data_IF_678875619767
#
_entry.id   IF_678875619767
#
_cell.length_a   1.000
_cell.length_b   1.000
_cell.length_c   1.000
_cell.angle_alpha   90.00
_cell.angle_beta   90.00
_cell.angle_gamma   90.00
#
_symmetry.space_group_name_H-M   'P 1'
#
loop_
_entity.id
_entity.type
_entity.pdbx_description
1 polymer ?
#
# COMPACT_ATOMS: atom_id res chain seq x y z
N UNK A 1 21.44 55.30 11.56
CA UNK A 1 20.39 56.36 11.04
C UNK A 1 19.07 55.33 10.16
N UNK A 2 18.14 54.94 10.63
CA UNK A 2 17.32 55.12 11.29
C UNK A 2 16.01 56.34 9.81
N UNK A 3 15.46 55.44 9.54
CA UNK A 3 13.73 55.14 9.06
C UNK A 3 13.16 54.31 8.36
N UNK A 4 12.18 53.46 9.40
CA UNK A 4 10.78 54.33 9.79
C UNK A 4 9.47 54.50 8.89
N UNK A 5 8.48 53.48 8.52
CA UNK A 5 7.31 54.07 8.20
C UNK A 5 6.53 53.61 7.45
N UNK A 6 5.91 52.76 6.89
CA UNK A 6 4.41 52.68 7.18
C UNK A 6 3.68 51.33 7.15
N UNK A 7 2.75 51.75 8.23
CA UNK A 7 1.38 50.75 8.09
C UNK A 7 0.19 50.95 7.02
N UNK A 8 -0.98 50.01 7.32
CA UNK A 8 -2.31 50.20 7.51
C UNK A 8 -3.23 50.16 5.71
N UNK A 9 -3.78 49.62 5.03
CA UNK A 9 -5.07 49.46 6.07
C UNK A 9 -5.68 48.60 4.55
N UNK A 10 -6.59 47.44 5.20
CA UNK A 10 -7.68 46.87 4.25
C UNK A 10 -8.67 45.87 5.24
N UNK A 11 -9.46 47.19 5.91
CA UNK A 11 -10.52 46.93 5.93
C UNK A 11 -11.83 46.93 5.07
N UNK A 12 -13.03 46.27 5.48
CA UNK A 12 -14.18 46.11 4.55
C UNK A 12 -14.17 45.34 3.61
N UNK A 13 -15.62 44.18 2.70
CA UNK A 13 -16.39 44.40 4.09
C UNK A 13 -17.32 43.30 2.93
N UNK A 14 -18.18 42.47 4.12
CA UNK A 14 -19.23 41.63 3.60
C UNK A 14 -20.03 41.17 5.21
N UNK A 15 -20.53 41.73 5.07
CA UNK A 15 -22.12 42.16 5.86
C UNK A 15 -22.97 41.33 5.44
N UNK A 16 -23.96 40.79 6.16
CA UNK A 16 -25.35 41.22 6.07
C UNK A 16 -25.87 39.70 5.19
N UNK A 17 -26.66 38.90 5.16
CA UNK A 17 -27.67 38.17 6.28
C UNK A 17 -28.73 37.91 6.13
N UNK A 18 -29.52 37.46 6.96
CA UNK A 18 -30.90 36.41 6.92
C UNK A 18 -30.77 35.49 6.95
N UNK A 19 -31.34 34.91 7.66
CA UNK A 19 -32.96 34.91 8.88
C UNK A 19 -33.47 33.78 9.33
N UNK A 20 -33.99 33.86 10.33
CA UNK A 20 -35.28 32.79 10.72
C UNK A 20 -35.55 31.34 10.20
N UNK A 21 -35.74 30.17 11.47
CA UNK A 21 -36.22 29.20 11.36
C UNK A 21 -36.61 28.26 12.34
N UNK A 22 -37.58 28.97 13.60
CA UNK A 22 -37.60 28.49 14.62
C UNK A 22 -38.80 27.41 14.44
N UNK A 23 -39.15 26.01 14.62
CA UNK A 23 -40.27 25.14 14.64
C UNK A 23 -40.37 24.42 15.82
N UNK A 24 -41.42 24.34 16.78
CA UNK A 24 -41.64 23.72 18.15
C UNK A 24 -42.33 22.50 17.99
N UNK A 25 -42.20 21.48 19.04
CA UNK A 25 -43.57 20.35 19.24
C UNK A 25 -43.03 19.05 18.41
N UNK A 26 -43.84 17.97 18.26
CA UNK A 26 -44.24 17.44 19.78
C UNK A 26 -43.54 16.01 20.26
N UNK A 27 -43.42 15.65 21.74
CA UNK A 27 -44.32 14.23 22.40
C UNK A 27 -45.24 13.61 22.13
N UNK A 28 -44.66 12.31 22.16
CA UNK A 28 -45.51 11.19 22.51
C UNK A 28 -44.15 9.88 22.24
N UNK A 29 -44.21 9.20 23.30
CA UNK A 29 -44.94 8.16 24.04
C UNK A 29 -45.99 7.38 23.67
N UNK A 30 -45.87 6.49 23.51
CA UNK A 30 -47.43 5.34 23.55
C UNK A 30 -45.92 3.69 23.14
N UNK A 31 -46.04 3.29 24.08
CA UNK A 31 -45.37 1.79 23.86
C UNK A 31 -46.42 0.82 23.57
N UNK A 32 -45.62 -0.21 23.17
CA UNK A 32 -46.48 -1.70 23.73
C UNK A 32 -44.89 -2.86 23.55
N UNK A 33 -45.37 -3.95 24.29
CA UNK A 33 -44.74 -4.92 25.02
C UNK A 33 -45.24 -5.97 24.08
N UNK A 34 -44.94 -6.51 22.72
CA UNK A 34 -45.44 -7.49 22.31
C UNK A 34 -44.40 -8.77 22.00
N UNK A 35 -44.65 -9.51 23.36
CA UNK A 35 -44.22 -10.87 23.50
C UNK A 35 -44.59 -11.83 22.44
N UNK A 36 -44.17 -12.59 21.52
CA UNK A 36 -44.74 -13.64 20.83
C UNK A 36 -43.95 -14.10 19.35
N UNK A 37 -43.41 -15.23 19.47
CA UNK A 37 -43.02 -16.27 18.26
C UNK A 37 -41.81 -16.81 18.14
N UNK A 38 -41.59 -18.05 18.86
CA UNK A 38 -40.48 -19.09 18.23
C UNK A 38 -41.36 -19.37 17.05
N UNK A 39 -39.93 -18.86 15.99
CA UNK A 39 -40.02 -19.24 14.31
C UNK A 39 -38.71 -19.05 13.76
N UNK A 40 -37.40 -19.30 15.07
CA UNK A 40 -36.42 -19.50 14.12
C UNK A 40 -36.30 -21.44 14.17
N UNK A 41 -36.88 -21.15 12.70
CA UNK A 41 -36.36 -22.95 12.07
C UNK A 41 -34.96 -22.50 11.19
N UNK A 42 -34.26 -22.92 11.64
CA UNK A 42 -32.65 -23.43 11.12
C UNK A 42 -32.93 -23.78 9.55
N UNK A 43 -32.85 -22.15 9.71
CA UNK A 43 -32.49 -22.01 7.72
C UNK A 43 -30.54 -21.98 8.32
N UNK A 44 -29.73 -23.16 8.41
CA UNK A 44 -28.70 -23.83 7.74
C UNK A 44 -28.78 -23.53 6.28
N UNK A 45 -29.31 -22.26 5.81
CA UNK A 45 -28.98 -22.38 4.23
C UNK A 45 -27.28 -22.13 4.03
N UNK A 46 -26.84 -22.97 3.49
CA UNK A 46 -25.44 -23.20 3.17
C UNK A 46 -25.02 -21.54 2.02
N UNK A 47 -24.68 -20.65 2.80
CA UNK A 47 -24.39 -19.89 1.65
C UNK A 47 -22.95 -19.22 2.54
N UNK A 48 -22.01 -20.25 3.14
CA UNK A 48 -20.67 -20.24 3.90
C UNK A 48 -19.50 -19.33 3.16
N UNK A 49 -19.61 -19.73 1.48
CA UNK A 49 -18.49 -19.82 0.75
C UNK A 49 -18.29 -18.58 0.14
N UNK A 50 -19.57 -17.05 -0.04
CA UNK A 50 -19.71 -15.98 -0.36
C UNK A 50 -19.30 -15.04 0.26
N UNK A 51 -19.91 -15.31 1.71
CA UNK A 51 -19.23 -14.21 2.89
C UNK A 51 -18.43 -14.09 3.34
N UNK A 52 -17.64 -15.43 3.52
CA UNK A 52 -15.74 -15.95 3.78
C UNK A 52 -15.15 -14.99 2.58
N UNK A 53 -15.34 -15.88 1.35
CA UNK A 53 -14.06 -14.72 0.05
C UNK A 53 -14.80 -12.88 0.68
N UNK A 54 -15.72 -12.45 0.87
CA UNK A 54 -16.48 -11.04 0.68
C UNK A 54 -15.30 -10.66 1.95
N UNK A 55 -15.64 -11.22 3.45
CA UNK A 55 -14.74 -10.63 4.60
C UNK A 55 -13.48 -10.52 4.69
N UNK A 56 -12.80 -11.30 3.92
CA UNK A 56 -11.22 -11.46 3.37
C UNK A 56 -10.96 -10.47 2.64
N UNK A 57 -12.01 -10.03 1.87
CA UNK A 57 -11.53 -8.77 0.84
C UNK A 57 -11.45 -7.34 1.83
N UNK A 58 -12.29 -7.67 2.66
CA UNK A 58 -12.01 -6.07 3.41
C UNK A 58 -11.05 -5.81 4.30
N UNK A 59 -10.12 -6.50 4.21
CA UNK A 59 -8.72 -6.40 5.50
C UNK A 59 -8.44 -4.99 5.00
N UNK A 60 -7.97 -4.43 5.87
CA UNK A 60 -7.19 -3.03 6.11
C UNK A 60 -5.76 -3.60 5.35
N UNK A 61 -4.95 -4.30 4.92
CA UNK A 61 -3.68 -4.51 4.50
C UNK A 61 -3.87 -4.93 2.80
N UNK A 62 -5.30 -5.02 2.03
CA UNK A 62 -5.87 -4.61 1.07
C UNK A 62 -6.36 -3.88 0.26
N UNK A 63 -6.52 -3.06 0.97
CA UNK A 63 -7.12 -1.83 0.54
C UNK A 63 -8.50 -1.49 0.98
N UNK A 64 -9.02 -0.20 0.42
CA UNK A 64 -9.97 0.29 0.72
C UNK A 64 -11.47 -0.28 0.01
N UNK A 65 -11.12 -0.97 -1.34
CA UNK A 65 -12.46 -0.61 -2.19
C UNK A 65 -12.72 -2.30 -2.48
N UNK A 66 -13.40 -3.26 -2.22
CA UNK A 66 -13.26 -4.49 -2.95
C UNK A 66 -13.39 -4.95 -4.43
N UNK A 67 -13.67 -3.69 -4.83
CA UNK A 67 -13.81 -4.27 -6.74
C UNK A 67 -12.14 -3.78 -6.90
N UNK A 68 -11.38 -2.54 -6.55
CA UNK A 68 -10.30 -2.17 -6.97
C UNK A 68 -9.35 -3.60 -6.37
N UNK A 69 -9.81 -3.70 -5.38
CA UNK A 69 -8.75 -5.06 -4.72
C UNK A 69 -8.76 -6.22 -5.37
N UNK A 70 -10.18 -6.89 -5.98
CA UNK A 70 -10.27 -7.88 -7.04
C UNK A 70 -9.29 -7.57 -8.43
N UNK A 71 -9.70 -6.39 -8.76
CA UNK A 71 -9.15 -5.72 -9.64
C UNK A 71 -7.57 -5.98 -10.15
N UNK A 72 -6.75 -5.69 -9.07
CA UNK A 72 -5.72 -5.98 -8.53
C UNK A 72 -5.21 -7.52 -8.48
N UNK A 73 -5.61 -8.47 -7.87
CA UNK A 73 -5.72 -9.70 -7.66
C UNK A 73 -6.05 -10.44 -9.13
N UNK A 74 -6.85 -9.85 -9.88
CA UNK A 74 -6.61 -10.14 -11.44
C UNK A 74 -5.55 -10.16 -12.41
N UNK A 75 -5.24 -8.85 -12.35
CA UNK A 75 -4.11 -8.30 -13.12
C UNK A 75 -2.61 -9.09 -12.04
N UNK A 76 -2.58 -9.25 -11.05
CA UNK A 76 -1.35 -10.13 -10.82
C UNK A 76 -1.54 -11.39 -11.03
N UNK A 77 -2.75 -11.85 -11.22
CA UNK A 77 -2.63 -13.35 -11.36
C UNK A 77 -2.61 -13.24 -13.41
N UNK A 78 -2.75 -12.60 -14.12
CA UNK A 78 -2.67 -12.13 -15.17
C UNK A 78 -0.79 -11.98 -15.68
N UNK A 79 -0.20 -11.29 -14.48
CA UNK A 79 1.02 -10.54 -14.56
C UNK A 79 1.59 -12.21 -14.51
N UNK A 80 1.17 -13.29 -13.57
CA UNK A 80 2.13 -14.48 -13.50
C UNK A 80 1.54 -15.18 -14.60
N UNK A 81 0.61 -15.38 -15.09
CA UNK A 81 0.20 -16.61 -16.61
C UNK A 81 1.00 -15.81 -16.82
N UNK A 82 1.18 -14.78 -17.18
CA UNK A 82 2.76 -14.36 -18.76
C UNK A 82 3.82 -14.99 -18.35
N UNK A 83 4.46 -14.51 -17.27
CA UNK A 83 5.25 -15.19 -16.39
C UNK A 83 5.90 -16.57 -16.65
N UNK A 84 4.88 -17.56 -16.12
CA UNK A 84 4.95 -18.58 -16.43
C UNK A 84 4.89 -19.18 -17.64
N UNK A 85 4.26 -18.60 -18.81
CA UNK A 85 4.34 -19.02 -19.91
C UNK A 85 5.45 -18.37 -20.94
N UNK A 86 5.63 -17.36 -20.13
CA UNK A 86 7.57 -16.94 -21.02
C UNK A 86 8.28 -18.12 -20.90
N UNK A 87 8.39 -18.67 -19.14
CA UNK A 87 9.80 -19.27 -18.68
C UNK A 87 9.28 -20.52 -19.41
N UNK A 88 8.31 -20.99 -19.23
CA UNK A 88 7.81 -22.42 -19.93
C UNK A 88 8.55 -22.72 -21.33
N UNK A 89 7.72 -21.41 -22.11
CA UNK A 89 8.19 -21.20 -23.44
C UNK A 89 9.87 -21.32 -23.75
N UNK A 90 10.55 -20.21 -22.93
CA UNK A 90 12.02 -20.47 -23.01
C UNK A 90 12.57 -21.69 -22.77
N UNK A 91 11.75 -23.02 -21.77
CA UNK A 91 12.74 -23.57 -21.44
C UNK A 91 12.43 -24.88 -22.69
N UNK A 92 11.30 -24.95 -23.08
CA UNK A 92 10.63 -26.27 -23.96
C UNK A 92 11.84 -25.57 -25.48
N UNK A 93 11.65 -24.10 -25.68
CA UNK A 93 11.88 -23.57 -27.01
C UNK A 93 13.86 -23.97 -26.80
N UNK A 94 14.61 -24.10 -26.18
CA UNK A 94 16.21 -23.58 -26.26
C UNK A 94 16.63 -24.98 -25.59
N UNK A 95 16.70 -26.19 -26.56
CA UNK A 95 17.81 -27.01 -26.68
C UNK A 95 18.86 -26.55 -26.43
N UNK A 96 20.04 -27.05 -25.37
CA UNK A 96 21.18 -26.60 -24.67
C UNK A 96 22.07 -26.93 -25.62
N UNK A 97 22.21 -27.45 -26.86
CA UNK A 97 23.09 -27.65 -28.08
C UNK A 97 23.21 -27.09 -29.32
N UNK A 98 21.92 -26.15 -29.58
CA UNK A 98 22.27 -24.96 -30.60
C UNK A 98 22.23 -23.49 -30.14
N UNK A 99 23.55 -22.67 -30.41
CA UNK A 99 23.40 -21.28 -30.69
C UNK A 99 21.98 -20.88 -31.25
N UNK A 100 21.56 -19.82 -30.38
CA UNK A 100 19.88 -19.57 -30.90
C UNK A 100 20.01 -18.77 -32.10
N UNK A 101 19.35 -19.27 -32.91
CA UNK A 101 18.68 -18.64 -34.20
C UNK A 101 17.68 -18.22 -33.68
N UNK A 102 17.81 -16.70 -33.28
CA UNK A 102 15.97 -16.30 -32.74
C UNK A 102 15.93 -15.59 -34.07
N UNK A 103 14.06 -16.20 -34.55
CA UNK A 103 13.56 -15.50 -35.44
C UNK A 103 12.81 -14.14 -34.22
N UNK A 104 13.14 -12.63 -35.74
CA UNK A 104 12.86 -11.49 -35.12
C UNK A 104 11.20 -11.06 -34.24
N UNK A 105 10.60 -12.82 -35.01
CA UNK A 105 9.26 -12.73 -33.96
C UNK A 105 9.47 -12.66 -32.28
N UNK A 106 10.08 -13.93 -31.92
CA UNK A 106 10.67 -14.05 -31.10
C UNK A 106 11.61 -13.30 -30.06
N UNK A 107 12.15 -12.57 -30.59
CA UNK A 107 12.36 -11.61 -29.77
C UNK A 107 11.97 -9.94 -30.02
N UNK A 108 11.07 -9.71 -30.44
CA UNK A 108 9.69 -9.22 -30.74
C UNK A 108 9.07 -9.49 -28.98
N UNK A 109 8.18 -10.27 -28.80
CA UNK A 109 7.77 -11.11 -28.38
C UNK A 109 8.68 -10.98 -26.88
N UNK A 110 9.88 -11.25 -26.32
CA UNK A 110 10.49 -11.12 -25.42
C UNK A 110 11.02 -9.68 -25.07
N UNK A 111 11.00 -8.78 -25.74
CA UNK A 111 11.05 -7.22 -25.63
C UNK A 111 9.60 -6.94 -24.73
N UNK A 112 8.25 -7.10 -25.19
CA UNK A 112 7.09 -7.41 -24.99
C UNK A 112 6.72 -7.42 -23.73
N UNK A 113 7.44 -8.61 -23.02
CA UNK A 113 7.42 -9.14 -22.19
C UNK A 113 8.17 -8.54 -21.36
N UNK A 114 9.72 -8.08 -21.69
CA UNK A 114 10.52 -7.00 -20.77
C UNK A 114 9.98 -5.64 -20.62
N UNK A 115 9.10 -5.04 -21.41
CA UNK A 115 8.36 -3.96 -20.55
C UNK A 115 7.18 -3.94 -20.15
N UNK A 116 6.54 -5.17 -20.55
CA UNK A 116 5.34 -5.38 -19.11
C UNK A 116 5.83 -5.49 -18.31
N UNK A 117 6.93 -6.40 -17.48
CA UNK A 117 7.43 -6.73 -16.76
C UNK A 117 8.15 -5.52 -16.07
N UNK A 118 8.59 -4.63 -16.62
CA UNK A 118 9.46 -3.25 -16.53
C UNK A 118 8.21 -2.50 -15.65
N UNK A 119 6.79 -2.85 -16.40
CA UNK A 119 6.24 -1.49 -16.20
C UNK A 119 5.49 -2.07 -14.61
N UNK A 120 4.88 -3.24 -14.45
CA UNK A 120 4.55 -4.24 -13.53
C UNK A 120 5.75 -3.95 -12.11
N UNK A 121 6.54 -3.87 -12.03
CA UNK A 121 7.11 -3.75 -11.47
C UNK A 121 7.29 -2.29 -10.72
N UNK A 122 7.75 -1.58 -11.62
CA UNK A 122 8.14 0.18 -11.61
C UNK A 122 6.78 1.03 -11.42
N UNK A 123 5.98 0.60 -12.17
CA UNK A 123 4.77 1.81 -12.29
C UNK A 123 3.77 1.41 -11.62
N UNK A 124 3.05 -0.29 -12.12
CA UNK A 124 2.21 -0.71 -11.23
C UNK A 124 1.66 -0.46 -9.76
N UNK A 125 2.79 -0.75 -9.10
CA UNK A 125 2.81 -0.73 -7.52
C UNK A 125 2.55 0.98 -6.96
N UNK A 126 3.27 1.93 -7.62
CA UNK A 126 3.00 2.99 -6.59
C UNK A 126 1.78 3.75 -7.35
N UNK A 127 1.16 3.11 -8.73
CA UNK A 127 -0.09 3.41 -8.99
C UNK A 127 -1.19 3.11 -8.83
N UNK A 128 -0.96 1.57 -8.09
CA UNK A 128 -1.97 1.14 -7.23
C UNK A 128 -1.49 1.44 -5.57
N UNK A 129 -0.94 1.64 -5.17
CA UNK A 129 -0.32 2.10 -3.92
C UNK A 129 -1.36 3.70 -4.07
N UNK A 130 -0.69 4.62 -4.26
CA UNK A 130 -2.14 5.78 -4.48
C UNK A 130 -3.26 5.37 -5.09
N UNK A 131 -3.84 4.11 -5.96
CA UNK A 131 -4.85 4.26 -6.15
C UNK A 131 -6.33 3.81 -5.19
N UNK A 132 -5.56 2.80 -4.37
CA UNK A 132 -6.51 1.83 -3.22
C UNK A 132 -5.76 1.76 -2.21
N UNK A 133 -4.75 2.03 -1.78
CA UNK A 133 -4.11 2.09 -0.44
C UNK A 133 -3.98 0.95 0.32
N UNK A 134 -3.74 -0.77 -1.06
CA UNK A 134 -3.33 -1.36 0.17
C UNK A 134 -1.61 -1.93 -0.07
N UNK A 135 -1.32 -1.56 1.27
CA UNK A 135 0.42 -2.13 1.35
C UNK A 135 0.90 -3.55 0.95
N UNK A 136 0.19 -4.36 1.13
CA UNK A 136 0.41 -5.71 0.80
C UNK A 136 0.59 -6.63 -1.02
N UNK A 137 -0.95 -5.71 -1.21
CA UNK A 137 -0.67 -6.27 -3.04
C UNK A 137 -0.30 -4.67 -3.36
N UNK A 138 0.33 -3.67 -3.07
CA UNK A 138 1.47 -3.06 -4.17
C UNK A 138 2.21 -3.94 -4.08
N UNK A 139 3.28 -4.07 -2.52
CA UNK A 139 4.45 -5.50 -2.78
C UNK A 139 4.36 -6.08 -3.78
N UNK A 140 3.00 -7.40 -3.05
CA UNK A 140 2.98 -8.55 -4.48
C UNK A 140 2.43 -7.80 -5.77
N UNK A 141 2.41 -7.04 -5.90
CA UNK A 141 2.66 -6.87 -7.78
C UNK A 141 3.92 -6.68 -8.24
N UNK A 142 4.90 -5.76 -7.53
CA UNK A 142 6.02 -5.69 -7.87
C UNK A 142 7.22 -6.97 -7.46
N UNK A 143 6.86 -7.56 -6.37
CA UNK A 143 7.25 -9.28 -6.35
C UNK A 143 7.20 -10.45 -7.35
N UNK A 144 5.72 -10.49 -7.53
CA UNK A 144 5.15 -11.63 -8.41
C UNK A 144 6.06 -11.89 -9.68
N UNK A 145 6.66 -10.73 -10.26
CA UNK A 145 6.95 -11.67 -11.97
C UNK A 145 8.23 -12.09 -11.33
N UNK A 146 9.16 -11.57 -10.29
CA UNK A 146 10.23 -11.89 -10.28
C UNK A 146 10.45 -13.50 -9.35
N UNK A 147 9.72 -13.47 -8.04
CA UNK A 147 9.24 -14.73 -7.17
C UNK A 147 9.10 -15.89 -8.19
N UNK A 148 7.95 -15.25 -9.43
CA UNK A 148 7.92 -16.51 -10.01
C UNK A 148 8.67 -17.17 -11.11
N UNK A 149 9.32 -15.99 -11.43
CA UNK A 149 10.54 -16.24 -12.51
C UNK A 149 11.90 -17.01 -11.94
N UNK A 150 12.08 -16.72 -10.59
CA UNK A 150 13.21 -17.36 -9.32
C UNK A 150 12.86 -18.71 -9.13
N UNK A 151 11.58 -18.87 -9.00
CA UNK A 151 10.91 -20.36 -8.67
C UNK A 151 10.87 -20.84 -9.73
N UNK A 152 10.55 -20.54 -10.98
CA UNK A 152 10.51 -21.36 -12.54
C UNK A 152 12.31 -21.77 -13.17
N UNK A 153 12.94 -20.94 -12.69
CA UNK A 153 14.09 -21.67 -13.06
C UNK A 153 15.18 -21.61 -12.09
N UNK A 154 14.46 -22.24 -11.12
CA UNK A 154 15.58 -22.75 -9.77
C UNK A 154 16.74 -22.04 -9.40
N UNK A 155 16.44 -20.38 -9.54
CA UNK A 155 17.52 -19.83 -9.13
C UNK A 155 17.00 -18.60 -8.00
N UNK A 156 17.84 -18.82 -6.87
CA UNK A 156 17.23 -18.47 -5.33
C UNK A 156 18.52 -17.31 -5.66
N UNK A 157 18.88 -16.49 -6.54
CA UNK A 157 19.80 -15.62 -6.06
C UNK A 157 19.27 -14.32 -6.43
N UNK A 158 19.76 -13.51 -5.18
CA UNK A 158 19.12 -11.71 -4.73
C UNK A 158 20.44 -11.23 -6.26
N UNK A 159 18.99 -11.40 -7.64
CA UNK A 159 19.41 -10.53 -8.47
C UNK A 159 19.17 -9.61 -8.58
N UNK A 160 19.36 -8.42 -9.82
CA UNK A 160 18.70 -6.60 -9.84
C UNK A 160 17.20 -6.65 -9.88
N UNK A 161 16.42 -8.01 -10.25
CA UNK A 161 15.41 -7.31 -10.99
C UNK A 161 14.79 -7.73 -9.33
N UNK A 162 15.10 -8.48 -8.68
CA UNK A 162 14.99 -8.59 -7.00
C UNK A 162 14.85 -7.60 -6.28
N UNK A 163 16.10 -6.78 -6.47
CA UNK A 163 16.32 -5.57 -5.58
C UNK A 163 15.88 -4.47 -5.87
N UNK A 164 15.54 -4.42 -7.40
CA UNK A 164 14.51 -3.84 -7.59
C UNK A 164 13.25 -3.47 -7.25
N UNK A 165 12.72 -4.88 -7.28
CA UNK A 165 11.21 -4.92 -7.04
C UNK A 165 11.33 -4.93 -5.21
N UNK A 166 12.33 -5.22 -4.61
CA UNK A 166 11.86 -5.21 -2.61
C UNK A 166 12.19 -4.00 -2.87
N UNK A 167 13.09 -2.79 -3.73
CA UNK A 167 12.78 -1.34 -3.19
C UNK A 167 11.51 -0.70 -3.69
N UNK A 168 11.59 -0.89 -5.02
CA UNK A 168 10.02 -0.41 -5.61
C UNK A 168 8.48 -0.34 -4.39
N UNK A 169 8.88 -2.20 -4.49
CA UNK A 169 7.57 -2.80 -3.32
C UNK A 169 7.41 -2.20 -2.10
N UNK A 170 9.03 -2.47 -1.53
CA UNK A 170 8.98 -1.14 -0.04
C UNK A 170 7.96 -0.02 -0.08
N UNK A 171 8.90 1.15 -1.09
CA UNK A 171 8.21 2.32 -1.80
C UNK A 171 7.28 2.34 -1.60
N UNK A 172 6.12 1.10 -2.98
CA UNK A 172 4.92 1.27 -2.78
C UNK A 172 4.03 0.89 -1.78
N UNK A 173 4.25 0.17 -0.76
CA UNK A 173 3.41 -0.33 0.85
C UNK A 173 3.57 0.97 1.72
N UNK A 174 4.69 1.49 1.61
CA UNK A 174 5.05 2.65 2.48
C UNK A 174 3.89 4.13 1.71
N UNK A 175 3.87 4.43 0.11
CA UNK A 175 3.26 5.37 -0.02
C UNK A 175 1.52 5.02 0.12
N UNK A 176 1.37 3.47 -0.42
CA UNK A 176 -0.33 2.56 0.35
C UNK A 176 -0.62 2.93 1.12
N UNK A 177 -0.01 3.41 2.45
CA UNK A 177 -0.46 3.56 3.97
C UNK A 177 -0.07 4.93 4.14
N UNK A 178 0.36 5.79 3.23
CA UNK A 178 0.42 7.34 3.52
C UNK A 178 -0.93 8.02 2.96
N UNK A 179 -0.82 7.41 1.55
CA UNK A 179 -1.94 7.56 0.76
C UNK A 179 -3.21 7.37 1.30
N UNK A 180 -3.44 6.57 2.17
CA UNK A 180 -4.91 5.70 2.46
C UNK A 180 -4.85 7.01 3.99
N UNK A 181 -3.95 6.92 4.57
CA UNK A 181 -4.49 7.71 5.67
C UNK A 181 -4.27 9.52 5.24
N UNK A 182 -3.93 10.02 4.29
CA UNK A 182 -4.18 11.74 3.87
C UNK A 182 -5.76 11.80 2.92
N UNK A 183 -6.44 10.41 2.66
CA UNK A 183 -7.77 10.38 2.43
C UNK A 183 -8.80 10.15 3.41
N UNK A 184 -8.45 9.92 4.58
CA UNK A 184 -8.97 8.97 5.96
C UNK A 184 -9.26 10.54 6.44
N UNK A 185 -7.78 11.22 6.96
CA UNK A 185 -8.04 12.45 7.56
C UNK A 185 -8.17 13.55 6.95
N UNK A 186 -8.05 13.64 5.54
CA UNK A 186 -8.36 14.77 4.34
C UNK A 186 -7.00 15.59 5.03
N UNK A 187 -6.44 15.06 5.33
CA UNK A 187 -5.20 16.21 6.34
C UNK A 187 -3.82 16.01 5.30
N UNK A 188 -2.83 16.68 4.92
CA UNK A 188 -1.81 17.01 4.60
C UNK A 188 -0.29 16.29 5.56
N UNK A 189 -1.04 15.88 6.69
CA UNK A 189 0.38 15.53 7.77
C UNK A 189 -0.92 13.82 8.63
N UNK A 190 -0.90 13.29 7.80
CA UNK A 190 -2.23 12.36 8.36
C UNK A 190 -1.66 11.95 9.53
N UNK A 191 -0.31 11.41 9.58
CA UNK A 191 0.27 10.71 10.91
C UNK A 191 0.00 11.59 12.28
N UNK A 192 -0.61 12.93 12.25
CA UNK A 192 -0.88 13.70 13.75
C UNK A 192 -2.10 13.36 14.31
N UNK A 193 -3.14 12.26 13.49
CA UNK A 193 -4.09 11.43 13.93
C UNK A 193 -3.53 10.69 15.25
N UNK A 194 -2.21 9.88 14.78
CA UNK A 194 -1.80 8.87 15.85
C UNK A 194 -1.39 9.85 17.24
N UNK A 195 -1.17 10.81 17.18
CA UNK A 195 -1.02 11.72 18.09
C UNK A 195 -2.13 11.88 19.00
N UNK A 196 -3.34 12.50 18.60
CA UNK A 196 -4.48 12.48 18.76
C UNK A 196 -5.43 11.48 19.37
N UNK A 197 -5.42 10.54 18.60
CA UNK A 197 -6.64 9.08 18.70
C UNK A 197 -5.68 8.23 19.23
N UNK A 198 -4.15 7.60 19.56
CA UNK A 198 -3.58 7.00 19.21
C UNK A 198 -3.74 5.78 18.24
N UNK A 199 -2.92 4.40 18.59
CA UNK A 199 -2.62 3.72 17.68
C UNK A 199 -4.01 2.69 17.76
N UNK A 200 -4.93 2.24 16.37
CA UNK A 200 -5.37 1.37 16.53
C UNK A 200 -5.25 -0.05 16.29
N UNK A 201 -5.26 -1.00 16.22
CA UNK A 201 -4.41 -2.18 15.94
C UNK A 201 -4.62 -2.66 14.29
N UNK A 202 -5.25 -2.04 13.65
CA UNK A 202 -5.24 -1.83 12.50
C UNK A 202 -4.22 -1.49 11.39
N UNK A 203 -3.72 0.12 12.27
CA UNK A 203 -2.66 0.41 12.19
C UNK A 203 -1.66 -0.04 12.48
N UNK A 204 -1.35 -0.32 13.55
CA UNK A 204 0.02 -1.26 14.18
C UNK A 204 0.39 -2.18 13.25
N UNK A 205 -0.85 -3.04 12.38
CA UNK A 205 -0.54 -4.02 11.58
C UNK A 205 -0.01 -3.34 10.08
N UNK A 206 -0.19 -2.42 9.76
CA UNK A 206 0.10 -1.95 8.93
C UNK A 206 1.28 -1.28 8.93
N UNK A 207 1.66 -0.80 10.16
CA UNK A 207 2.99 0.30 10.04
C UNK A 207 4.21 -1.32 10.30
N UNK A 208 4.08 -2.38 11.23
CA UNK A 208 4.57 -3.12 11.38
C UNK A 208 5.24 -3.99 9.91
N UNK A 209 4.09 -4.26 9.37
CA UNK A 209 4.22 -4.57 7.66
C UNK A 209 5.22 -3.74 6.89
N UNK A 210 4.45 -2.34 7.19
CA UNK A 210 5.93 -1.66 5.89
C UNK A 210 7.38 -1.81 6.52
N UNK A 211 7.21 -1.29 8.27
CA UNK A 211 8.78 -1.55 8.76
C UNK A 211 9.52 -2.63 8.84
N UNK A 212 8.87 -4.18 8.37
CA UNK A 212 9.96 -5.18 7.95
C UNK A 212 10.11 -5.16 6.76
N UNK A 213 9.04 -5.25 5.96
CA UNK A 213 9.17 -4.40 4.29
C UNK A 213 10.26 -4.38 3.90
N UNK A 214 10.41 -3.05 4.65
CA UNK A 214 11.57 -1.57 4.57
C UNK A 214 12.46 -2.56 5.05
N UNK A 215 12.92 -3.16 6.40
CA UNK A 215 13.82 -3.73 6.55
C UNK A 215 14.90 -4.35 5.74
N UNK A 216 13.70 -5.50 5.59
CA UNK A 216 13.91 -6.34 4.60
C UNK A 216 14.72 -5.86 3.15
N UNK A 217 13.84 -5.37 2.98
CA UNK A 217 14.28 -4.65 1.26
C UNK A 217 15.52 -3.48 1.88
N UNK A 218 15.86 -3.02 2.57
CA UNK A 218 17.26 -2.73 2.98
C UNK A 218 18.48 -3.56 3.32
N UNK A 219 18.47 -4.36 4.03
CA UNK A 219 19.38 -5.59 3.66
C UNK A 219 19.17 -6.59 2.43
N UNK A 220 18.59 -6.49 1.51
CA UNK A 220 18.72 -6.47 0.44
C UNK A 220 19.22 -6.16 -0.82
N UNK A 221 19.07 -4.80 -0.78
CA UNK A 221 19.97 -3.28 -1.37
C UNK A 221 21.29 -3.54 -1.05
N UNK A 222 21.50 -3.62 0.43
CA UNK A 222 23.07 -3.22 1.07
C UNK A 222 23.71 -4.80 0.34
N UNK A 223 23.01 -5.75 0.51
CA UNK A 223 23.47 -6.97 0.12
C UNK A 223 24.01 -7.03 -1.36
N UNK A 224 23.10 -6.84 -2.17
CA UNK A 224 22.93 -6.75 -3.26
C UNK A 224 24.31 -5.47 -3.91
N UNK A 225 24.24 -4.17 -3.64
CA UNK A 225 25.31 -3.53 -3.36
C UNK A 225 27.06 -4.06 -3.12
N UNK A 226 27.14 -4.81 -2.12
CA UNK A 226 27.70 -4.98 -2.22
C UNK A 226 28.84 -6.52 -2.56
N UNK A 227 27.94 -7.15 -3.40
CA UNK A 227 28.08 -8.31 -3.75
C UNK A 227 28.22 -8.20 -5.52
N UNK A 228 27.48 -7.31 -6.03
CA UNK A 228 27.57 -7.83 -7.10
C UNK A 228 28.72 -6.58 -8.27
N UNK A 229 28.90 -7.02 -9.21
CA UNK A 229 29.79 -6.05 -9.88
C UNK A 229 29.15 -4.89 -10.11
N UNK A 230 30.09 -3.70 -10.56
CA UNK A 230 29.73 -2.41 -10.61
C UNK A 230 28.92 -1.87 -11.77
N UNK A 231 28.55 -2.64 -13.28
CA UNK A 231 28.05 -2.48 -13.71
C UNK A 231 26.62 -2.71 -13.53
N UNK A 232 26.11 -3.90 -13.14
CA UNK A 232 24.76 -3.97 -12.08
C UNK A 232 24.26 -2.88 -11.25
N UNK A 233 25.37 -2.47 -10.79
CA UNK A 233 24.82 -0.86 -9.55
C UNK A 233 24.85 0.02 -10.27
N UNK A 234 25.17 0.41 -11.65
CA UNK A 234 24.83 1.59 -12.49
C UNK A 234 23.14 1.59 -12.87
N UNK A 235 22.98 -0.17 -13.55
CA UNK A 235 21.30 -0.24 -13.79
C UNK A 235 20.34 -0.07 -12.41
N UNK A 236 21.28 -0.20 -11.12
CA UNK A 236 19.84 0.24 -10.32
C UNK A 236 20.27 1.52 -9.79
N UNK A 237 21.10 1.66 -9.66
CA UNK A 237 21.19 3.45 -9.47
C UNK A 237 19.82 4.71 -9.59
N UNK A 238 19.04 4.47 -10.73
CA UNK A 238 17.80 5.07 -11.01
C UNK A 238 16.71 5.03 -9.90
N UNK A 239 16.82 3.84 -9.27
CA UNK A 239 15.92 3.24 -8.59
C UNK A 239 16.34 3.35 -7.30
N UNK A 240 17.41 3.53 -6.58
CA UNK A 240 18.17 3.86 -5.38
C UNK A 240 17.59 4.84 -4.22
N UNK A 241 16.93 6.40 -5.12
CA UNK A 241 16.12 7.11 -4.83
C UNK A 241 15.25 6.83 -3.85
N UNK A 242 14.45 6.16 -4.35
CA UNK A 242 13.12 5.24 -4.03
C UNK A 242 13.02 5.07 -2.25
N UNK A 243 14.43 4.56 -2.18
CA UNK A 243 14.62 4.39 -0.87
C UNK A 243 13.95 5.32 0.20
N UNK A 244 13.99 6.82 0.01
CA UNK A 244 14.15 7.54 0.80
C UNK A 244 12.54 7.12 1.21
N UNK A 245 11.49 7.24 0.22
CA UNK A 245 9.98 6.81 0.21
C UNK A 245 9.78 5.54 1.43
N UNK A 246 10.21 4.45 2.13
CA UNK A 246 10.04 4.12 2.79
C UNK A 246 10.39 4.68 4.32
N UNK A 247 11.82 4.87 4.35
CA UNK A 247 12.30 5.60 5.30
C UNK A 247 11.20 6.84 5.66
N UNK A 248 11.04 7.90 5.15
CA UNK A 248 10.10 8.97 5.47
C UNK A 248 9.14 8.71 6.48
N UNK A 249 8.48 7.95 5.51
CA UNK A 249 7.01 7.13 5.89
C UNK A 249 7.52 6.72 7.31
N UNK A 250 8.14 5.26 7.64
CA UNK A 250 8.51 4.93 8.74
C UNK A 250 9.29 5.83 10.02
N UNK A 251 9.88 6.93 9.60
CA UNK A 251 10.62 7.92 10.54
C UNK A 251 9.17 8.82 11.08
N UNK A 252 8.46 9.14 9.77
CA UNK A 252 7.24 10.38 10.26
C UNK A 252 6.74 9.53 11.16
N UNK A 253 5.81 8.40 11.37
CA UNK A 253 5.16 7.22 12.08
C UNK A 253 5.78 7.28 13.43
N UNK A 254 7.32 6.72 13.35
CA UNK A 254 7.87 6.86 14.43
C UNK A 254 7.83 7.61 15.37
N UNK A 255 8.12 8.81 14.58
CA UNK A 255 8.57 10.44 15.76
C UNK A 255 6.73 10.43 16.08
N UNK A 256 5.90 10.66 15.40
CA UNK A 256 4.46 10.42 15.62
C UNK A 256 4.52 9.81 17.08
N UNK A 257 4.44 8.27 16.98
CA UNK A 257 4.32 7.30 18.07
C UNK A 257 5.50 7.82 19.30
N UNK A 258 6.52 8.01 18.97
CA UNK A 258 7.48 8.44 20.13
C UNK A 258 6.69 9.76 21.12
N UNK A 259 6.10 10.56 20.07
CA UNK A 259 5.82 11.78 20.92
C UNK A 259 4.92 11.27 21.66
N UNK A 260 3.53 10.26 21.47
CA UNK A 260 2.33 9.94 22.36
C UNK A 260 2.85 8.78 23.42
N UNK A 261 3.63 8.40 23.22
CA UNK A 261 4.53 7.74 24.68
C UNK A 261 5.17 8.32 25.50
N UNK A 262 5.95 9.29 25.34
CA UNK A 262 6.60 10.39 26.01
C UNK A 262 4.98 11.48 27.42
N UNK A 263 4.00 11.86 26.54
CA UNK A 263 3.06 12.41 26.29
C UNK A 263 2.02 11.86 27.75
N UNK A 264 1.88 10.69 27.74
CA UNK A 264 0.75 9.91 28.33
C UNK A 264 1.19 10.02 29.70
N UNK A 265 0.75 10.83 30.59
CA UNK A 265 0.64 10.77 31.93
C UNK A 265 0.67 9.11 33.22
N UNK A 266 1.76 8.62 33.98
CA UNK A 266 1.31 7.47 34.23
C UNK A 266 -0.18 7.72 34.71
N UNK A 267 -1.48 6.86 34.62
CA UNK A 267 -2.49 6.88 34.93
C UNK A 267 -2.10 6.47 36.88
N UNK A 268 -1.07 5.52 36.78
CA UNK A 268 -0.71 5.25 38.69
C UNK A 268 0.02 6.36 39.69
N UNK A 269 0.35 7.05 38.54
CA UNK A 269 1.20 8.25 39.60
C UNK A 269 0.22 9.64 40.24
N UNK A 270 -1.36 9.32 39.78
CA UNK A 270 -2.22 10.37 40.98
C UNK A 270 -3.19 10.06 42.17
N UNK A 271 -2.44 8.57 41.70
CA UNK A 271 -3.45 7.84 43.54
C UNK A 271 -2.53 7.66 45.19
N UNK A 272 -1.42 8.76 44.92
CA UNK A 272 -0.48 8.85 45.97
C UNK A 272 -1.07 10.06 47.18
#
# INVERSE_FOLDING_TARGET
MSAAGRSADARNDLESGADTGAGESAAGDGGDAGHGGDGDGNRYEADDGEGTVATLLEHPMLGRHRRRTAAAIAFLGVIVVLVVVDTVGAAIARPRTSPPTFTLAFDTIANVVIVVATVAIAIAPPVYAVWNGGPAPALSIALAPVVVASIATGRYVLDLDATVALTVGAAASALAIFANDVRETNAARPWRRLEVDGIDRADESRLLFVTVVSVVSFVGAVRFVLATPAYATEWYAPFAPLWLVPVAVVLAYLNAWLRTAVIRPNPDATEG
#
